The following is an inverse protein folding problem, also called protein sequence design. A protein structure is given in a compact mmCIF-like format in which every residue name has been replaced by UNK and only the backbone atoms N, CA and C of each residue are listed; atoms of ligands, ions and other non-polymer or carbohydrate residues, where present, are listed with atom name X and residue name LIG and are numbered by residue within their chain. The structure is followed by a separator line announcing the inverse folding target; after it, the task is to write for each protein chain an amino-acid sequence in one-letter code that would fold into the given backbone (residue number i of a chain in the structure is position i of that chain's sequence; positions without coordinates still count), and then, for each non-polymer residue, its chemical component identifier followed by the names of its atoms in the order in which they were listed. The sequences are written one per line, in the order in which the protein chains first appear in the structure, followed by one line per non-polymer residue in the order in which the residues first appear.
data_IF_490228831821
#
_entry.id   IF_490228831821
#
_cell.length_a   1.000
_cell.length_b   1.000
_cell.length_c   1.000
_cell.angle_alpha   90.00
_cell.angle_beta   90.00
_cell.angle_gamma   90.00
#
_symmetry.space_group_name_H-M   'P 1'
#
loop_
_entity.id
_entity.type
_entity.pdbx_description
1 polymer ?
#
# COMPACT_ATOMS: atom_id res chain seq x y z
N UNK A 1 17.01 -12.07 -17.59
CA UNK A 1 16.52 -12.03 -16.73
C UNK A 1 17.03 -10.73 -15.92
N UNK A 2 16.06 -9.92 -15.61
CA UNK A 2 15.75 -8.51 -15.21
C UNK A 2 16.05 -8.30 -14.19
N UNK A 3 17.54 -7.76 -13.86
CA UNK A 3 17.86 -6.38 -12.89
C UNK A 3 16.80 -6.50 -11.40
N UNK A 4 16.88 -7.58 -10.57
CA UNK A 4 16.72 -7.69 -9.35
C UNK A 4 17.74 -6.29 -8.65
N UNK A 5 18.54 -5.98 -9.45
CA UNK A 5 19.08 -4.82 -8.74
C UNK A 5 18.64 -3.53 -8.25
N UNK A 6 17.65 -3.09 -9.21
CA UNK A 6 16.92 -1.63 -9.12
C UNK A 6 15.87 -1.45 -8.09
N UNK A 7 14.77 -2.48 -7.65
CA UNK A 7 13.66 -2.55 -7.00
C UNK A 7 14.15 -2.30 -5.58
N UNK A 8 13.30 -1.27 -5.11
CA UNK A 8 13.62 -0.73 -4.14
C UNK A 8 13.22 -2.02 -2.49
N UNK A 9 14.07 -1.78 -1.70
CA UNK A 9 14.19 -3.05 -0.86
C UNK A 9 12.75 -3.08 -0.13
N UNK A 10 11.83 -2.29 0.37
CA UNK A 10 10.81 -2.16 0.60
C UNK A 10 9.60 -2.85 -0.35
N UNK A 11 9.90 -3.04 -1.56
CA UNK A 11 8.91 -3.61 -2.19
C UNK A 11 9.40 -5.07 -1.98
N UNK A 12 10.51 -5.35 -2.35
CA UNK A 12 11.19 -7.05 -1.84
C UNK A 12 10.57 -7.84 -0.54
N UNK A 13 10.65 -6.40 0.58
CA UNK A 13 9.87 -7.16 1.85
C UNK A 13 8.55 -6.96 2.04
N UNK A 14 8.10 -6.35 0.75
CA UNK A 14 6.08 -6.36 0.55
C UNK A 14 6.10 -7.17 -0.53
N UNK A 15 6.34 -8.23 -1.10
CA UNK A 15 6.34 -8.77 -1.83
C UNK A 15 5.21 -9.38 -1.97
N UNK A 16 4.04 -9.86 -0.87
CA UNK A 16 2.81 -10.24 -0.94
C UNK A 16 1.70 -9.36 -0.45
N UNK A 17 1.32 -8.65 -1.46
CA UNK A 17 0.18 -7.29 -1.40
C UNK A 17 -1.29 -7.96 -1.35
N UNK A 18 -1.82 -7.95 -0.20
CA UNK A 18 -3.31 -9.16 -0.10
C UNK A 18 -4.58 -7.69 0.30
N UNK A 19 -3.81 -6.83 0.66
CA UNK A 19 -5.09 -6.31 1.45
C UNK A 19 -4.58 -4.57 0.64
N UNK A 20 -5.89 -3.42 0.97
CA UNK A 20 -5.27 -2.58 0.44
C UNK A 20 -4.72 -1.10 1.35
N UNK A 21 -4.12 -1.62 2.26
CA UNK A 21 -2.89 -0.68 3.22
C UNK A 21 -2.39 -1.59 2.41
N UNK A 22 -1.49 -2.30 2.48
CA UNK A 22 -0.19 -2.92 2.24
C UNK A 22 0.45 -2.43 0.90
N UNK A 23 -0.95 -2.16 -0.14
CA UNK A 23 -1.09 -1.78 -1.71
C UNK A 23 -0.97 0.00 -1.13
N UNK A 24 -1.60 0.00 -0.45
CA UNK A 24 -1.56 1.86 -0.62
C UNK A 24 -0.43 2.46 0.37
N UNK A 25 0.49 1.53 1.15
CA UNK A 25 1.71 1.58 1.42
C UNK A 25 2.52 2.17 0.96
N UNK A 26 3.15 0.93 -0.05
CA UNK A 26 4.29 0.83 -0.83
C UNK A 26 3.83 1.54 -2.12
N UNK A 27 2.15 1.76 -2.57
CA UNK A 27 2.37 2.82 -3.73
C UNK A 27 2.58 4.69 -3.38
N UNK A 28 2.16 4.81 -1.88
CA UNK A 28 2.66 6.34 -1.34
C UNK A 28 4.31 6.04 -1.29
N UNK A 29 5.03 4.86 -1.33
CA UNK A 29 6.64 4.81 -1.01
C UNK A 29 6.92 5.40 -2.43
N UNK A 30 6.58 4.86 -3.27
CA UNK A 30 6.59 4.69 -4.60
C UNK A 30 6.63 6.25 -5.71
N UNK A 31 5.28 7.08 -4.95
CA UNK A 31 4.94 8.33 -5.07
C UNK A 31 6.24 8.94 -4.34
N UNK A 32 6.50 8.70 -3.72
CA UNK A 32 7.73 9.68 -2.48
C UNK A 32 8.37 9.67 -3.33
N UNK A 33 9.06 8.37 -4.02
CA UNK A 33 10.31 8.26 -4.07
C UNK A 33 10.40 8.69 -5.64
N UNK A 34 9.43 9.63 -6.30
CA UNK A 34 9.54 10.30 -7.55
C UNK A 34 9.01 9.54 -8.51
N UNK A 35 8.40 8.15 -8.28
CA UNK A 35 8.00 7.35 -9.43
C UNK A 35 6.07 8.44 -10.10
N UNK A 36 6.06 8.17 -10.78
CA UNK A 36 4.61 8.24 -10.95
C UNK A 36 3.43 7.40 -11.03
N UNK A 37 2.18 7.77 -11.26
CA UNK A 37 1.37 6.15 -10.82
C UNK A 37 1.14 5.64 -11.74
N UNK A 38 2.01 5.18 -12.88
CA UNK A 38 1.68 4.33 -13.92
C UNK A 38 3.09 3.65 -13.67
N UNK A 39 4.01 4.26 -13.48
CA UNK A 39 5.35 3.56 -12.84
C UNK A 39 5.38 2.83 -11.89
N UNK A 40 4.84 3.32 -10.87
CA UNK A 40 4.27 2.67 -9.10
C UNK A 40 3.55 1.78 -9.57
N UNK A 41 2.39 1.78 -10.72
CA UNK A 41 1.66 0.71 -10.96
C UNK A 41 2.08 -0.41 -11.06
N UNK A 42 3.06 -0.39 -12.51
CA UNK A 42 3.99 -1.08 -13.38
C UNK A 42 5.10 -2.04 -12.28
N UNK A 43 5.31 -1.35 -11.62
CA UNK A 43 6.62 -2.17 -10.15
C UNK A 43 5.92 -2.89 -9.71
N UNK A 44 4.65 -2.18 -9.20
CA UNK A 44 3.78 -3.06 -8.18
C UNK A 44 3.38 -4.63 -8.66
N UNK A 45 2.70 -4.08 -9.86
CA UNK A 45 1.75 -5.20 -10.90
C UNK A 45 3.39 -6.22 -11.05
N UNK A 46 4.00 -6.02 -11.77
CA UNK A 46 5.56 -6.79 -11.97
C UNK A 46 6.44 -7.41 -10.98
N UNK A 47 6.01 -6.92 -9.71
CA UNK A 47 6.85 -7.38 -8.73
C UNK A 47 6.56 -7.77 -7.56
N UNK A 48 5.50 -7.93 -7.13
CA UNK A 48 4.11 -8.41 -6.32
C UNK A 48 3.46 -9.48 -6.38
N UNK A 49 3.20 -10.48 -5.50
CA UNK A 49 2.06 -11.39 -5.55
C UNK A 49 1.09 -10.67 -5.17
N UNK A 50 -0.35 -10.34 -5.81
CA UNK A 50 -1.62 -9.56 -5.60
C UNK A 50 -3.01 -10.40 -5.55
N UNK A 51 -3.93 -10.28 -4.60
CA UNK A 51 -4.82 -10.62 -4.36
C UNK A 51 -6.28 -10.33 -5.54
N UNK A 52 -6.91 -10.93 -5.19
CA UNK A 52 -8.06 -10.54 -6.33
C UNK A 52 -8.70 -9.10 -5.63
N UNK A 53 -8.69 -8.97 -4.70
CA UNK A 53 -9.44 -7.71 -3.87
C UNK A 53 -8.52 -6.60 -4.35
N UNK A 54 -7.40 -6.62 -4.74
CA UNK A 54 -5.98 -5.52 -4.61
C UNK A 54 -6.72 -5.23 -6.30
N UNK A 55 -6.21 -6.45 -7.32
CA UNK A 55 -6.40 -6.22 -8.79
C UNK A 55 -7.91 -5.73 -8.96
N UNK A 56 -9.04 -6.14 -8.49
CA UNK A 56 -10.31 -5.25 -8.32
C UNK A 56 -10.30 -3.55 -7.88
N UNK A 57 -10.04 -3.51 -6.83
CA UNK A 57 -10.74 -2.47 -5.97
C UNK A 57 -9.38 -1.07 -6.43
N UNK A 58 -7.89 -1.20 -6.90
CA UNK A 58 -7.05 -0.45 -6.70
C UNK A 58 -6.19 -0.50 -8.20
N UNK A 59 -6.69 -1.70 -8.74
CA UNK A 59 -6.28 -1.67 -10.05
C UNK A 59 -7.25 -1.67 -11.25
N UNK A 60 -8.05 -2.23 -11.43
CA UNK A 60 -9.47 -2.34 -12.05
C UNK A 60 -10.32 -1.09 -12.18
N UNK A 61 -10.67 -0.61 -10.73
CA UNK A 61 -11.62 0.46 -10.79
C UNK A 61 -10.05 1.70 -10.56
N UNK A 62 -9.09 1.60 -11.00
CA UNK A 62 -8.48 3.40 -11.41
C UNK A 62 -8.30 3.71 -10.14
N UNK A 63 -8.38 3.43 -8.87
CA UNK A 63 -8.29 4.09 -7.41
C UNK A 63 -6.60 4.60 -7.12
N UNK A 64 -6.08 3.58 -7.73
CA UNK A 64 -4.54 3.88 -7.76
C UNK A 64 -4.37 5.38 -8.10
N UNK A 65 -4.65 5.76 -9.54
CA UNK A 65 -5.00 7.27 -9.57
C UNK A 65 -5.39 8.20 -8.87
N UNK A 66 -6.10 7.97 -7.44
CA UNK A 66 -6.17 8.80 -6.49
C UNK A 66 -5.79 8.71 -5.35
N UNK A 67 -4.80 8.04 -5.00
CA UNK A 67 -3.46 8.01 -4.35
C UNK A 67 -2.93 8.88 -4.47
N UNK A 68 -2.19 9.63 -3.43
CA UNK A 68 -1.57 10.63 -3.11
C UNK A 68 -0.82 10.76 -2.04
N UNK A 69 0.65 11.15 -1.93
CA UNK A 69 1.70 11.34 -0.97
C UNK A 69 1.07 12.18 0.34
N UNK A 70 0.43 12.88 0.17
CA UNK A 70 -0.15 13.53 1.76
C UNK A 70 -1.18 12.89 1.45
N UNK A 71 -1.93 11.60 1.45
CA UNK A 71 -2.96 11.55 1.85
C UNK A 71 -2.78 10.59 3.51
N UNK A 72 -3.23 11.31 4.39
CA UNK A 72 -3.40 10.68 5.58
C UNK A 72 -4.44 9.82 5.86
N UNK A 73 -4.35 8.60 7.00
CA UNK A 73 -4.98 7.53 6.75
C UNK A 73 -6.41 7.98 7.18
N UNK A 74 -7.43 7.39 6.18
CA UNK A 74 -8.61 7.91 6.35
C UNK A 74 -9.22 8.20 7.88
N UNK A 75 -9.90 8.90 8.08
CA UNK A 75 -10.62 9.47 9.45
C UNK A 75 -11.08 8.52 10.27
N UNK A 76 -11.93 7.99 9.84
CA UNK A 76 -12.87 6.35 10.22
C UNK A 76 -11.93 5.67 10.45
N UNK A 77 -10.78 5.26 9.48
CA UNK A 77 -9.90 4.04 10.05
C UNK A 77 -9.04 4.81 11.06
N UNK A 78 -8.70 5.63 11.07
CA UNK A 78 -7.98 6.29 12.55
C UNK A 78 -8.52 6.32 13.35
N UNK A 79 -10.22 6.42 13.26
CA UNK A 79 -10.63 6.72 14.77
C UNK A 79 -10.63 5.05 15.61
N UNK A 80 -11.06 4.44 14.52
CA UNK A 80 -10.95 2.88 14.90
C UNK A 80 -9.82 2.17 15.09
N UNK A 81 -8.48 2.66 14.33
CA UNK A 81 -6.90 2.57 15.42
C UNK A 81 -7.12 3.05 16.57
N UNK A 82 -7.01 4.52 16.81
CA UNK A 82 -7.37 4.79 18.14
C UNK A 82 -8.18 3.98 19.12
N UNK A 83 -9.35 3.57 19.03
CA UNK A 83 -10.23 2.92 19.89
C UNK A 83 -9.28 1.55 20.24
N UNK A 84 -8.79 0.96 19.03
CA UNK A 84 -8.41 -0.48 19.05
C UNK A 84 -7.25 -0.41 20.05
N UNK A 85 -6.09 0.78 19.61
CA UNK A 85 -4.82 1.06 20.35
C UNK A 85 -5.19 1.40 21.99
N UNK A 86 -6.73 2.12 22.62
CA UNK A 86 -6.98 2.42 23.64
C UNK A 86 -7.36 0.97 24.72
N UNK A 87 -8.02 0.39 23.74
CA UNK A 87 -8.40 -1.01 24.24
C UNK A 87 -6.87 -1.99 24.63
N UNK A 88 -6.09 -2.12 23.53
CA UNK A 88 -5.07 -2.97 24.31
C UNK A 88 -4.18 -2.02 25.16
N UNK A 89 -4.17 -1.06 24.92
CA UNK A 89 -3.51 0.00 26.36
C UNK A 89 -4.25 -0.35 27.51
N UNK A 90 -5.78 -0.35 27.83
CA UNK A 90 -6.04 0.25 28.99
C UNK A 90 -7.33 -1.12 29.48
N UNK A 91 -7.22 -2.11 28.42
CA UNK A 91 -7.89 -3.37 28.77
C UNK A 91 -7.24 -4.43 29.25
N UNK A 92 -5.53 -4.03 29.26
CA UNK A 92 -4.91 -5.09 30.14
C UNK A 92 -5.79 -5.62 31.44
N UNK A 93 -6.54 -6.22 31.69
CA UNK A 93 -6.94 -6.60 33.35
C UNK A 93 -7.64 -8.19 33.28
#
# INVERSE_FOLDING_TARGET
MMDDEYLPGYVKENYEVYDRFTFDYLFKRLLADGYDHEDARDIVMCNCALSTLVLQERIHNEYYLEICVGDTIAPDLLQMYREEFIKAVYNQN
#
